data_IF_766326210435
#
_entry.id   IF_766326210435
#
_cell.length_a   1.000
_cell.length_b   1.000
_cell.length_c   1.000
_cell.angle_alpha   90.00
_cell.angle_beta   90.00
_cell.angle_gamma   90.00
#
_symmetry.space_group_name_H-M   'P 1'
#
loop_
_entity.id
_entity.type
_entity.pdbx_description
1 polymer ?
#
# COMPACT_ATOMS: atom_id res chain seq x y z
N UNK A 1 13.60 11.36 -12.78
CA UNK A 1 12.54 12.33 -13.61
C UNK A 1 12.01 13.57 -13.46
N UNK A 2 11.90 14.46 -14.84
CA UNK A 2 10.86 15.32 -14.04
C UNK A 2 9.49 15.21 -14.77
N UNK A 3 8.22 14.67 -13.79
CA UNK A 3 7.50 14.42 -13.51
C UNK A 3 6.48 15.84 -14.38
N UNK A 4 6.24 16.13 -15.28
CA UNK A 4 4.96 17.41 -15.64
C UNK A 4 3.56 16.60 -15.74
N UNK A 5 2.95 17.23 -15.04
CA UNK A 5 1.74 17.36 -15.14
C UNK A 5 1.04 16.76 -16.25
N UNK A 6 0.43 15.90 -16.85
CA UNK A 6 0.11 15.46 -18.05
C UNK A 6 -1.85 15.84 -18.03
N UNK A 7 -1.59 16.95 -18.46
CA UNK A 7 -3.45 17.09 -18.53
C UNK A 7 -4.04 16.55 -20.06
N UNK A 8 -3.50 16.45 -20.86
CA UNK A 8 -3.70 15.85 -22.29
C UNK A 8 -3.32 14.52 -22.46
N UNK A 9 -4.40 13.66 -22.94
CA UNK A 9 -4.72 12.24 -22.95
C UNK A 9 -3.35 11.88 -24.58
N UNK A 10 -2.89 10.61 -24.31
CA UNK A 10 -2.03 10.33 -25.54
C UNK A 10 -2.96 9.83 -26.98
N UNK A 11 -2.55 10.36 -28.11
CA UNK A 11 -3.61 9.94 -29.13
C UNK A 11 -3.69 8.59 -28.92
N UNK A 12 -4.70 8.10 -30.34
CA UNK A 12 -5.03 6.43 -30.47
C UNK A 12 -5.81 5.73 -28.98
N UNK A 13 -6.80 6.63 -28.52
CA UNK A 13 -8.08 5.84 -27.80
C UNK A 13 -8.54 5.35 -29.04
N UNK A 14 -9.17 3.90 -28.73
CA UNK A 14 -10.15 3.04 -29.62
C UNK A 14 -11.35 3.31 -28.09
N UNK A 15 -10.84 2.45 -27.06
CA UNK A 15 -12.16 2.04 -26.17
C UNK A 15 -13.28 1.10 -26.49
N UNK A 16 -14.13 0.91 -26.48
CA UNK A 16 -15.27 -0.06 -26.43
C UNK A 16 -15.29 -1.24 -25.58
N UNK A 17 -14.31 -1.62 -24.99
CA UNK A 17 -14.26 -2.53 -23.79
C UNK A 17 -14.77 -2.72 -22.65
N UNK A 18 -15.64 -1.51 -22.10
CA UNK A 18 -16.26 -1.46 -20.94
C UNK A 18 -17.47 -1.67 -21.89
N UNK A 19 -18.28 -1.93 -22.84
CA UNK A 19 -19.38 -1.85 -23.78
C UNK A 19 -19.15 -3.59 -24.61
N UNK A 20 -18.32 -4.48 -24.09
CA UNK A 20 -18.02 -5.43 -24.64
C UNK A 20 -19.21 -6.51 -23.86
N UNK A 21 -19.42 -6.20 -22.59
CA UNK A 21 -20.11 -6.98 -22.14
C UNK A 21 -21.38 -6.10 -20.78
N UNK A 22 -22.36 -6.19 -20.90
CA UNK A 22 -23.37 -5.38 -20.48
C UNK A 22 -23.68 -5.70 -18.80
N UNK A 23 -22.77 -6.18 -18.21
CA UNK A 23 -22.13 -6.22 -17.10
C UNK A 23 -21.13 -5.20 -16.44
N UNK A 24 -20.14 -5.07 -17.74
CA UNK A 24 -19.00 -4.00 -16.85
C UNK A 24 -19.41 -2.59 -17.23
N UNK A 25 -20.25 -2.33 -17.22
CA UNK A 25 -20.20 -0.56 -17.36
C UNK A 25 -20.94 0.06 -16.29
N UNK A 26 -20.62 0.83 -15.46
CA UNK A 26 -21.32 1.54 -14.32
C UNK A 26 -22.94 1.50 -14.63
N UNK A 27 -23.56 0.81 -13.57
CA UNK A 27 -24.67 1.05 -13.81
C UNK A 27 -25.64 2.10 -13.90
N UNK A 28 -27.01 2.51 -14.25
CA UNK A 28 -27.65 3.63 -14.66
C UNK A 28 -28.01 4.01 -12.98
N UNK A 29 -27.59 5.46 -12.58
CA UNK A 29 -27.92 5.99 -11.34
C UNK A 29 -29.04 6.26 -11.05
N UNK A 30 -30.28 6.06 -11.77
CA UNK A 30 -31.30 6.10 -10.84
C UNK A 30 -31.85 4.49 -10.28
N UNK A 31 -31.24 3.97 -10.51
CA UNK A 31 -31.76 2.45 -9.65
C UNK A 31 -30.77 2.07 -8.45
N UNK A 32 -31.02 1.51 -7.18
CA UNK A 32 -30.33 0.76 -6.45
C UNK A 32 -29.21 -0.01 -6.85
N UNK A 33 -28.61 0.23 -8.53
CA UNK A 33 -27.60 -0.72 -9.36
C UNK A 33 -26.84 -1.30 -8.63
N UNK A 34 -26.57 -2.74 -8.69
CA UNK A 34 -25.03 -3.42 -8.35
C UNK A 34 -24.27 -2.64 -9.28
N UNK A 35 -22.49 -2.54 -8.50
CA UNK A 35 -21.36 -2.23 -9.32
C UNK A 35 -20.87 -3.18 -10.47
N UNK A 36 -20.20 -2.63 -11.33
CA UNK A 36 -19.73 -3.12 -12.08
C UNK A 36 -19.42 -4.83 -11.65
N UNK A 37 -19.80 -5.55 -12.77
CA UNK A 37 -20.10 -7.54 -12.49
C UNK A 37 -18.86 -7.84 -13.66
N UNK A 38 -17.06 -7.92 -13.17
CA UNK A 38 -15.99 -8.83 -14.15
C UNK A 38 -16.01 -9.75 -13.60
N UNK A 39 -16.92 -10.91 -13.21
CA UNK A 39 -17.11 -12.16 -12.82
C UNK A 39 -16.86 -12.80 -14.08
N UNK A 40 -17.11 -12.60 -14.76
CA UNK A 40 -17.11 -13.26 -16.52
C UNK A 40 -15.67 -13.34 -16.72
N UNK A 41 -14.80 -11.96 -16.66
CA UNK A 41 -13.39 -12.41 -16.54
C UNK A 41 -12.78 -12.74 -15.63
N UNK A 42 -11.11 -13.72 -15.93
CA UNK A 42 -11.07 -14.49 -15.36
C UNK A 42 -9.46 -13.41 -14.27
N UNK A 43 -9.50 -13.32 -12.99
CA UNK A 43 -8.72 -12.82 -12.12
C UNK A 43 -6.99 -12.77 -13.01
N UNK A 44 -6.78 -12.06 -13.59
CA UNK A 44 -5.13 -12.55 -14.64
C UNK A 44 -3.94 -11.86 -13.44
N UNK A 45 -3.14 -12.65 -13.61
CA UNK A 45 -2.02 -12.06 -12.95
C UNK A 45 -1.21 -11.07 -13.02
N UNK A 46 -0.55 -10.01 -12.32
CA UNK A 46 -0.82 -9.11 -12.69
C UNK A 46 0.27 -8.70 -13.62
N UNK A 47 1.02 -9.39 -13.78
CA UNK A 47 2.43 -8.89 -14.63
C UNK A 47 2.69 -10.30 -15.44
N UNK A 48 1.68 -11.12 -15.48
CA UNK A 48 1.54 -12.14 -17.20
C UNK A 48 1.53 -11.14 -17.83
N UNK A 49 0.84 -10.33 -18.18
CA UNK A 49 0.40 -9.18 -19.55
C UNK A 49 0.68 -7.93 -19.70
N UNK A 50 2.07 -7.79 -19.36
CA UNK A 50 2.87 -6.51 -19.53
C UNK A 50 3.04 -6.17 -20.83
N UNK A 51 3.22 -7.29 -21.31
CA UNK A 51 3.50 -6.61 -23.38
C UNK A 51 2.24 -6.35 -23.76
N UNK A 52 1.30 -6.68 -23.28
CA UNK A 52 -0.29 -6.07 -24.31
C UNK A 52 -0.25 -4.58 -23.57
N UNK A 53 0.16 -4.15 -22.72
CA UNK A 53 0.15 -2.66 -22.53
C UNK A 53 0.23 -1.87 -23.65
N UNK A 54 -0.58 -1.06 -23.78
CA UNK A 54 0.02 0.31 -24.65
C UNK A 54 -0.33 1.41 -24.23
N UNK A 55 -1.07 1.73 -22.87
CA UNK A 55 -1.65 2.90 -22.21
C UNK A 55 -1.37 2.81 -20.72
N UNK A 56 -1.16 3.81 -19.96
CA UNK A 56 -0.48 3.41 -18.88
C UNK A 56 -1.31 4.98 -17.92
N UNK A 57 -1.55 4.63 -16.73
CA UNK A 57 -1.80 6.28 -16.49
C UNK A 57 -1.07 5.95 -14.82
N UNK A 58 -0.46 7.39 -14.81
CA UNK A 58 0.60 7.16 -13.37
C UNK A 58 -0.69 7.89 -12.45
N UNK A 59 -0.38 7.73 -11.21
CA UNK A 59 -0.71 7.96 -9.93
C UNK A 59 -0.06 9.57 -9.17
N UNK A 60 -0.24 10.84 -9.70
CA UNK A 60 0.41 11.65 -9.18
C UNK A 60 -0.14 11.59 -7.95
N UNK A 61 -1.11 11.72 -6.89
CA UNK A 61 -1.81 12.00 -6.06
C UNK A 61 -2.13 10.85 -5.11
N UNK A 62 -1.58 9.94 -4.39
CA UNK A 62 -2.12 8.77 -4.00
C UNK A 62 -2.58 8.99 -2.24
N UNK A 63 -3.58 9.38 -2.24
CA UNK A 63 -3.97 10.00 -1.08
C UNK A 63 -4.49 9.09 -0.22
N UNK A 64 -4.15 8.79 1.03
CA UNK A 64 -4.51 7.58 2.31
C UNK A 64 -5.19 8.65 3.17
N UNK A 65 -6.70 7.55 4.16
CA UNK A 65 -7.09 8.21 4.81
C UNK A 65 -7.15 6.90 5.65
N UNK A 66 -6.93 6.45 7.37
CA UNK A 66 -7.03 5.59 8.15
C UNK A 66 -7.69 6.64 9.91
N UNK A 67 -8.32 5.76 10.16
CA UNK A 67 -8.45 6.16 11.89
C UNK A 67 -7.20 6.04 12.34
N UNK A 68 -6.57 6.89 13.41
CA UNK A 68 -5.89 6.89 14.27
C UNK A 68 -6.26 6.25 15.62
N UNK A 69 -7.28 6.19 15.61
CA UNK A 69 -7.97 5.53 17.09
C UNK A 69 -9.51 4.85 16.10
N UNK A 70 -8.86 3.54 15.83
CA UNK A 70 -10.12 2.65 14.69
C UNK A 70 -11.42 2.69 15.85
N UNK A 71 -12.72 3.25 14.88
CA UNK A 71 -13.65 3.40 15.12
C UNK A 71 -14.26 4.97 15.96
N UNK A 72 -13.50 5.42 15.70
CA UNK A 72 -13.61 7.16 15.85
C UNK A 72 -13.19 7.85 14.64
N UNK A 73 -14.19 7.80 14.11
CA UNK A 73 -14.31 8.73 12.98
C UNK A 73 -13.15 10.04 12.47
N UNK A 74 -13.83 11.02 13.71
CA UNK A 74 -12.82 11.77 14.01
C UNK A 74 -11.54 11.98 13.80
N UNK A 75 -10.79 10.77 14.55
CA UNK A 75 -9.82 10.59 14.64
C UNK A 75 -9.04 10.01 13.00
N UNK A 76 -10.00 10.52 11.86
CA UNK A 76 -9.23 10.23 10.63
C UNK A 76 -8.16 10.78 10.43
N UNK A 77 -7.04 10.22 9.89
CA UNK A 77 -6.09 11.68 9.30
C UNK A 77 -5.90 11.56 7.95
N UNK A 78 -5.05 12.43 7.18
CA UNK A 78 -5.25 11.94 5.46
C UNK A 78 -3.61 12.39 5.33
N UNK A 79 -3.16 11.17 4.47
CA UNK A 79 -1.77 11.03 4.37
C UNK A 79 -1.47 11.03 2.46
N UNK A 80 -1.14 12.00 1.46
CA UNK A 80 -0.86 11.32 0.80
C UNK A 80 0.46 11.07 0.37
N UNK A 81 0.59 9.47 0.31
CA UNK A 81 1.83 9.05 0.04
C UNK A 81 2.51 9.40 -1.37
N UNK A 82 4.10 8.47 -1.15
CA UNK A 82 4.67 8.98 -2.62
C UNK A 82 4.26 9.17 -3.63
N UNK A 83 4.11 10.10 -4.94
CA UNK A 83 3.60 10.61 -6.27
C UNK A 83 4.56 9.48 -6.89
N UNK A 84 4.01 9.02 -8.12
CA UNK A 84 4.14 8.34 -9.49
C UNK A 84 4.80 6.85 -9.07
N UNK A 85 4.52 7.03 -7.86
CA UNK A 85 5.15 4.89 -7.74
C UNK A 85 3.64 3.86 -7.68
N UNK A 86 2.15 4.83 -7.76
CA UNK A 86 1.19 3.67 -8.39
C UNK A 86 1.00 4.12 -9.60
N UNK A 87 0.32 3.07 -10.50
CA UNK A 87 0.59 2.96 -11.84
C UNK A 87 -0.81 2.18 -12.37
N UNK A 88 -1.55 2.45 -13.64
CA UNK A 88 -2.79 1.81 -13.93
C UNK A 88 -2.75 1.05 -15.86
N UNK A 89 -1.87 0.13 -15.80
CA UNK A 89 -1.96 -0.14 -17.55
C UNK A 89 -2.88 -1.00 -17.82
N UNK A 90 -3.09 -0.73 -19.22
CA UNK A 90 -4.27 -1.16 -20.11
C UNK A 90 -3.84 -0.82 -21.35
N UNK A 91 -4.82 -1.76 -22.56
CA UNK A 91 -5.07 -1.53 -23.93
C UNK A 91 -5.73 -0.16 -24.28
N UNK A 92 -5.63 -0.13 -25.90
CA UNK A 92 -5.83 1.02 -26.59
C UNK A 92 -7.72 0.92 -26.63
N UNK A 93 -8.29 0.06 -25.91
CA UNK A 93 -9.44 -0.26 -26.18
C UNK A 93 -10.09 -0.25 -24.74
N UNK A 94 -9.40 -0.21 -23.61
CA UNK A 94 -9.45 0.11 -22.25
C UNK A 94 -9.31 -1.32 -20.89
N UNK A 95 -9.31 -2.36 -21.39
CA UNK A 95 -8.76 -3.57 -20.48
C UNK A 95 -7.71 -4.03 -19.77
N UNK A 96 -7.78 -3.41 -18.97
CA UNK A 96 -6.61 -3.31 -17.67
C UNK A 96 -6.03 -4.99 -17.40
N UNK A 97 -4.35 -4.54 -17.51
CA UNK A 97 -4.02 -5.98 -17.38
C UNK A 97 -2.61 -5.96 -15.93
N UNK A 98 -2.29 -4.36 -15.61
CA UNK A 98 -1.37 -4.51 -14.42
C UNK A 98 -1.71 -3.19 -13.72
N UNK A 99 -1.48 -2.94 -12.42
CA UNK A 99 -1.94 -2.21 -11.76
C UNK A 99 -0.98 -3.09 -10.80
N UNK A 100 0.09 -1.20 -10.25
CA UNK A 100 1.02 -1.08 -9.40
C UNK A 100 0.74 -0.01 -8.26
N UNK A 101 0.39 -0.69 -7.23
CA UNK A 101 0.10 -0.09 -5.68
C UNK A 101 1.42 0.63 -5.58
N UNK A 102 1.55 1.37 -4.04
CA UNK A 102 2.22 2.31 -3.07
C UNK A 102 2.91 1.46 -2.71
N UNK A 103 3.75 2.26 -2.17
CA UNK A 103 4.95 1.78 -1.03
C UNK A 103 4.84 2.92 -0.02
N UNK A 104 5.35 2.30 1.57
CA UNK A 104 5.17 3.02 2.43
C UNK A 104 6.43 2.58 3.34
N UNK A 105 6.85 3.72 3.75
CA UNK A 105 7.57 3.13 5.36
C UNK A 105 7.96 3.96 6.65
N UNK A 106 7.64 3.12 7.34
CA UNK A 106 8.07 4.03 8.73
C UNK A 106 9.49 4.00 9.22
N UNK A 107 10.07 5.66 9.10
CA UNK A 107 11.57 5.60 9.81
C UNK A 107 11.25 5.70 11.88
N UNK A 108 12.44 4.62 12.26
CA UNK A 108 12.29 4.95 13.30
C UNK A 108 13.97 5.23 14.34
N UNK A 109 13.99 6.76 14.46
CA UNK A 109 15.14 7.14 14.35
C UNK A 109 16.24 6.36 15.10
N UNK A 110 17.49 5.88 14.73
CA UNK A 110 18.34 5.32 15.50
C UNK A 110 18.26 4.40 16.11
N UNK A 111 17.20 3.49 15.20
CA UNK A 111 16.52 2.34 15.60
C UNK A 111 16.68 1.30 13.66
N UNK A 112 15.88 2.00 13.00
CA UNK A 112 15.30 1.23 11.85
C UNK A 112 14.17 1.58 11.03
N UNK A 113 14.06 1.09 10.11
CA UNK A 113 13.24 0.91 8.85
C UNK A 113 12.04 -0.18 9.25
N UNK A 114 10.82 -0.18 8.99
CA UNK A 114 9.84 -0.96 8.44
C UNK A 114 9.49 -0.15 7.60
N UNK A 115 9.49 -1.64 6.41
CA UNK A 115 9.02 -1.22 5.10
C UNK A 115 7.94 -1.48 4.81
N UNK A 116 6.68 -1.47 3.77
CA UNK A 116 5.67 -1.68 3.87
C UNK A 116 5.20 -2.07 2.15
N UNK A 117 5.06 -2.79 1.57
CA UNK A 117 4.69 -3.04 0.02
C UNK A 117 3.56 -3.76 0.14
N UNK A 118 2.42 -3.59 -1.25
CA UNK A 118 1.86 -3.89 -1.00
C UNK A 118 1.46 -4.07 -2.38
N UNK A 119 1.93 -5.39 -2.92
CA UNK A 119 1.56 -6.39 -4.04
C UNK A 119 0.75 -6.38 -4.84
N UNK A 120 0.27 -5.91 -5.62
CA UNK A 120 -0.83 -6.82 -7.10
C UNK A 120 -0.84 -8.33 -7.28
N UNK A 121 -1.13 -9.03 -7.32
CA UNK A 121 -1.08 -10.32 -7.38
C UNK A 121 -2.26 -11.05 -8.49
N UNK A 122 -3.09 -9.83 -8.25
CA UNK A 122 -4.18 -10.81 -9.69
C UNK A 122 -5.04 -9.03 -10.57
N UNK A 123 -5.14 -9.12 -11.07
CA UNK A 123 -6.36 -7.82 -11.35
C UNK A 123 -7.40 -8.16 -12.75
N UNK A 124 -8.52 -7.73 -12.58
CA UNK A 124 -8.99 -7.42 -14.00
C UNK A 124 -10.23 -6.23 -13.88
N UNK A 125 -10.28 -5.49 -15.20
CA UNK A 125 -10.56 -3.93 -14.95
C UNK A 125 -10.77 -3.61 -16.31
N UNK A 126 -11.61 -2.67 -16.76
CA UNK A 126 -11.34 -1.57 -17.56
C UNK A 126 -10.96 -0.19 -17.18
N UNK A 127 -10.69 0.95 -18.58
CA UNK A 127 -10.74 1.87 -18.31
C UNK A 127 -11.23 2.41 -19.31
N UNK A 128 -12.02 3.88 -19.32
CA UNK A 128 -12.42 4.55 -20.56
C UNK A 128 -12.10 5.77 -20.68
N UNK A 129 -11.63 6.34 -21.54
CA UNK A 129 -10.92 7.82 -21.80
C UNK A 129 -11.59 8.57 -22.11
N UNK A 130 -13.04 8.34 -22.82
CA UNK A 130 -13.46 9.76 -22.96
C UNK A 130 -14.86 9.90 -21.97
N UNK A 131 -14.82 9.08 -20.94
CA UNK A 131 -15.76 9.13 -19.32
C UNK A 131 -15.05 9.28 -18.50
N UNK A 132 -13.85 9.21 -19.09
CA UNK A 132 -12.43 9.12 -17.42
C UNK A 132 -13.02 8.68 -16.22
N UNK A 133 -13.60 7.23 -16.51
CA UNK A 133 -13.97 6.42 -15.32
C UNK A 133 -13.34 4.96 -15.27
N UNK A 134 -13.03 4.32 -14.24
CA UNK A 134 -12.43 3.40 -14.26
C UNK A 134 -13.26 2.30 -13.33
N UNK A 135 -13.01 1.09 -13.43
CA UNK A 135 -13.55 0.08 -12.78
C UNK A 135 -12.55 -1.21 -12.51
N UNK A 136 -11.95 -1.92 -11.48
CA UNK A 136 -11.01 -3.08 -11.19
C UNK A 136 -10.94 -3.50 -10.36
N UNK A 137 -11.35 -4.47 -10.53
CA UNK A 137 -10.82 -5.70 -9.05
C UNK A 137 -9.54 -6.02 -9.31
N UNK A 138 -9.04 -6.37 -7.67
CA UNK A 138 -7.53 -6.58 -7.56
C UNK A 138 -7.72 -7.77 -6.56
N UNK A 139 -6.67 -8.16 -6.23
CA UNK A 139 -6.06 -8.76 -5.12
C UNK A 139 -4.69 -8.73 -4.86
N UNK A 140 -4.56 -8.67 -3.71
CA UNK A 140 -3.12 -7.79 -3.06
C UNK A 140 -2.63 -8.94 -2.04
N UNK A 141 -1.26 -8.53 -2.16
CA UNK A 141 -0.22 -9.26 -0.72
C UNK A 141 0.45 -8.54 0.27
N UNK A 142 -0.22 -7.64 0.70
CA UNK A 142 1.03 -6.60 1.73
C UNK A 142 1.53 -7.46 2.34
N UNK A 143 3.08 -6.97 2.34
CA UNK A 143 4.29 -7.41 3.06
C UNK A 143 5.14 -6.74 4.10
N UNK A 144 5.59 -6.72 4.97
CA UNK A 144 5.98 -6.20 6.33
C UNK A 144 7.90 -6.61 6.53
N UNK A 145 8.88 -5.93 6.22
CA UNK A 145 10.05 -6.62 6.76
C UNK A 145 10.77 -5.05 7.69
N UNK A 146 11.73 -5.41 8.57
CA UNK A 146 12.86 -4.68 9.03
C UNK A 146 13.62 -4.61 8.47
N UNK A 147 14.87 -2.72 8.41
CA UNK A 147 15.65 -3.04 8.04
C UNK A 147 16.29 -1.70 8.77
N UNK A 148 17.80 -1.89 8.86
CA UNK A 148 18.40 -1.43 9.50
C UNK A 148 18.70 -0.08 9.48
N UNK A 149 18.40 1.05 10.48
CA UNK A 149 18.95 2.56 9.93
C UNK A 149 20.20 2.55 9.88
N UNK A 150 20.69 3.51 8.71
CA UNK A 150 21.90 3.87 8.22
C UNK A 150 22.36 4.67 9.92
N UNK A 151 21.92 5.40 10.11
CA UNK A 151 22.18 6.36 11.33
C UNK A 151 21.95 5.53 12.66
N UNK A 152 22.40 4.11 13.37
CA UNK A 152 21.56 3.70 13.97
C UNK A 152 22.67 4.32 15.87
N UNK A 153 22.14 4.28 16.30
CA UNK A 153 22.16 4.37 17.53
C UNK A 153 22.80 2.90 18.73
N UNK A 154 23.47 3.31 19.34
CA UNK A 154 24.29 2.53 20.04
C UNK A 154 22.86 1.21 20.82
N UNK A 155 22.32 1.89 20.77
CA UNK A 155 20.63 0.91 21.21
C UNK A 155 20.65 -0.20 20.15
N UNK A 156 19.92 0.93 19.10
CA UNK A 156 19.90 -0.16 18.16
C UNK A 156 21.16 -0.77 17.36
N UNK A 157 22.27 -0.18 17.03
CA UNK A 157 23.17 -1.18 16.60
C UNK A 157 23.34 -2.64 17.37
N UNK A 158 23.26 -2.32 18.99
CA UNK A 158 22.98 -3.82 20.38
C UNK A 158 21.77 -4.55 19.22
N UNK A 159 20.66 -3.97 19.18
CA UNK A 159 19.27 -4.95 18.87
C UNK A 159 19.93 -5.49 17.99
N UNK A 160 20.15 -5.19 16.37
CA UNK A 160 20.89 -5.70 15.38
C UNK A 160 21.68 -6.45 15.50
N UNK A 161 22.82 -6.51 16.49
CA UNK A 161 23.25 -7.17 16.86
C UNK A 161 23.06 -8.47 16.71
N UNK A 162 22.10 -8.85 18.43
CA UNK A 162 21.00 -9.91 18.22
C UNK A 162 20.01 -10.04 17.36
N UNK A 163 19.05 -9.15 16.69
CA UNK A 163 18.98 -10.06 15.45
C UNK A 163 19.47 -10.92 14.85
N UNK A 164 20.61 -10.08 14.28
CA UNK A 164 21.41 -11.33 13.01
C UNK A 164 21.50 -12.47 13.95
N UNK A 165 21.78 -12.31 15.02
CA UNK A 165 22.81 -13.44 15.81
C UNK A 165 21.58 -14.93 16.05
N UNK A 166 20.49 -13.92 16.00
CA UNK A 166 18.69 -15.06 16.21
C UNK A 166 18.42 -15.49 14.66
N UNK A 167 18.70 -14.52 14.05
CA UNK A 167 18.15 -14.86 12.28
C UNK A 167 19.00 -15.77 11.77
N UNK A 168 20.27 -16.68 12.44
CA UNK A 168 20.66 -17.51 11.95
C UNK A 168 19.44 -19.09 12.25
N UNK A 169 19.06 -19.24 13.28
CA UNK A 169 18.30 -20.09 13.56
C UNK A 169 16.34 -19.82 13.17
N UNK A 170 16.49 -18.72 13.24
CA UNK A 170 14.72 -18.04 12.97
C UNK A 170 14.36 -17.05 12.09
N UNK A 171 13.60 -16.95 11.00
CA UNK A 171 13.06 -16.49 9.97
C UNK A 171 12.44 -14.98 10.24
N UNK A 172 13.00 -14.42 10.89
CA UNK A 172 12.53 -12.97 11.05
C UNK A 172 12.70 -11.79 9.86
N UNK A 173 12.00 -11.06 10.07
CA UNK A 173 11.79 -10.30 8.65
C UNK A 173 12.54 -9.62 8.41
N UNK A 174 13.98 -9.67 8.29
CA UNK A 174 14.66 -8.65 8.13
C UNK A 174 14.98 -8.80 6.79
N UNK A 175 14.62 -9.20 5.54
CA UNK A 175 13.89 -9.29 4.30
C UNK A 175 12.59 -9.55 3.67
N UNK A 176 12.45 -9.24 2.32
CA UNK A 176 11.00 -9.41 1.95
C UNK A 176 10.75 -10.57 2.03
N UNK A 177 11.52 -11.77 1.41
CA UNK A 177 11.39 -12.83 1.45
C UNK A 177 10.90 -13.91 3.16
N UNK A 178 11.08 -13.02 3.95
CA UNK A 178 10.99 -13.67 5.44
C UNK A 178 9.80 -12.68 6.02
N UNK A 179 9.28 -11.68 4.98
CA UNK A 179 8.64 -10.32 5.49
C UNK A 179 7.10 -11.02 6.15
N UNK A 180 6.08 -10.22 7.12
CA UNK A 180 5.66 -10.33 8.12
C UNK A 180 4.17 -10.41 6.60
N UNK A 181 3.63 -11.69 6.26
CA UNK A 181 2.49 -11.23 5.20
C UNK A 181 1.42 -10.92 6.00
N UNK A 182 0.41 -9.71 5.61
CA UNK A 182 -0.81 -9.71 6.59
C UNK A 182 -1.79 -10.23 5.86
N UNK A 183 -3.18 -10.33 6.51
CA UNK A 183 -4.08 -10.91 6.08
C UNK A 183 -5.00 -9.04 5.48
N UNK A 184 -5.77 -8.94 4.54
CA UNK A 184 -6.84 -7.95 3.92
C UNK A 184 -7.85 -8.64 3.48
N UNK A 185 -8.86 -7.73 4.12
CA UNK A 185 -10.29 -8.44 3.67
C UNK A 185 -11.29 -6.86 2.91
N UNK A 186 -11.71 -7.02 1.69
CA UNK A 186 -12.87 -6.21 1.50
C UNK A 186 -13.76 -5.57 2.97
N UNK A 187 -13.98 -4.34 2.73
CA UNK A 187 -14.65 -4.17 4.02
C UNK A 187 -15.70 -4.29 3.90
N UNK A 188 -16.48 -3.86 2.45
CA UNK A 188 -18.01 -4.60 2.30
C UNK A 188 -18.03 -5.57 1.93
N UNK A 189 -17.70 -7.11 1.65
CA UNK A 189 -17.98 -8.02 1.67
C UNK A 189 -17.07 -8.98 2.93
N UNK A 190 -17.71 -9.38 3.88
CA UNK A 190 -17.29 -10.08 4.81
C UNK A 190 -15.93 -11.42 4.20
N UNK A 191 -14.66 -11.67 4.38
CA UNK A 191 -13.97 -12.86 4.15
C UNK A 191 -13.38 -12.52 2.59
N UNK A 192 -13.76 -11.93 1.68
CA UNK A 192 -13.12 -11.65 0.33
C UNK A 192 -11.96 -10.83 0.17
N UNK A 193 -11.29 -11.34 -0.68
CA UNK A 193 -10.00 -10.69 -0.66
C UNK A 193 -9.77 -10.16 -2.13
N UNK A 194 -11.22 -9.72 -3.06
CA UNK A 194 -10.70 -8.62 -4.08
C UNK A 194 -11.43 -7.62 -3.45
N UNK A 195 -10.45 -6.09 -3.85
CA UNK A 195 -10.94 -4.82 -3.49
C UNK A 195 -10.88 -4.20 -4.75
N UNK A 196 -12.15 -3.68 -4.78
CA UNK A 196 -12.45 -3.10 -6.03
C UNK A 196 -11.89 -1.73 -6.32
N UNK A 197 -11.55 -1.35 -7.27
CA UNK A 197 -11.12 0.07 -7.66
C UNK A 197 -12.38 0.99 -7.99
N UNK A 198 -13.05 1.94 -7.57
CA UNK A 198 -14.36 2.28 -8.24
C UNK A 198 -14.06 3.74 -8.23
N UNK A 199 -14.90 4.40 -9.12
CA UNK A 199 -14.72 5.76 -9.70
C UNK A 199 -15.23 6.71 -8.61
N UNK A 200 -14.40 7.54 -8.97
CA UNK A 200 -14.73 8.66 -7.71
C UNK A 200 -13.72 8.29 -6.54
N UNK A 201 -14.26 9.56 -5.16
CA UNK A 201 -13.33 9.65 -4.39
C UNK A 201 -14.30 8.44 -3.39
N UNK A 202 -14.32 8.11 -2.03
CA UNK A 202 -15.00 7.80 -1.16
C UNK A 202 -15.98 8.50 -0.77
N UNK A 203 -17.20 8.31 -0.57
CA UNK A 203 -18.37 8.57 0.05
C UNK A 203 -18.76 8.42 1.91
N UNK A 204 -17.72 7.49 1.89
CA UNK A 204 -18.10 7.17 3.41
C UNK A 204 -17.77 7.79 4.76
N UNK A 205 -16.91 8.62 4.60
CA UNK A 205 -16.77 9.93 5.34
C UNK A 205 -16.05 10.99 4.11
N UNK A 206 -16.23 12.53 4.67
CA UNK A 206 -15.47 13.77 4.23
C UNK A 206 -14.10 13.69 3.49
N UNK A 207 -14.17 13.73 2.53
CA UNK A 207 -12.31 14.06 2.21
C UNK A 207 -12.26 15.47 2.43
N UNK A 208 -10.92 15.89 2.97
CA UNK A 208 -10.76 17.21 3.44
C UNK A 208 -10.30 17.96 1.73
N UNK A 209 -10.52 19.19 1.12
CA UNK A 209 -9.99 20.10 0.36
C UNK A 209 -8.51 19.74 0.08
N UNK A 210 -7.49 20.02 1.23
CA UNK A 210 -6.33 19.69 0.86
C UNK A 210 -6.05 18.48 0.14
N UNK A 211 -6.78 17.31 0.35
CA UNK A 211 -6.74 15.89 0.00
C UNK A 211 -7.54 15.93 -1.38
N UNK A 212 -7.97 16.75 -1.98
CA UNK A 212 -8.96 16.83 -3.29
C UNK A 212 -7.69 17.68 -4.65
N UNK A 213 -8.15 16.94 -5.81
CA UNK A 213 -7.64 17.70 -6.51
C UNK A 213 -8.26 17.54 -8.06
N UNK A 214 -9.66 17.92 -7.84
CA UNK A 214 -10.48 17.66 -8.91
C UNK A 214 -9.97 18.71 -9.71
N UNK A 215 -9.46 19.44 -9.55
CA UNK A 215 -8.97 20.63 -10.47
C UNK A 215 -7.76 20.35 -11.75
N UNK A 216 -7.21 19.51 -11.05
CA UNK A 216 -6.01 19.04 -11.51
C UNK A 216 -5.99 17.73 -12.19
N UNK A 217 -6.10 16.77 -11.82
CA UNK A 217 -6.53 15.60 -11.73
C UNK A 217 -7.07 15.21 -13.12
N UNK A 218 -6.85 13.65 -14.28
CA UNK A 218 -7.44 13.72 -15.55
C UNK A 218 -8.77 12.81 -15.00
N UNK A 219 -8.48 11.83 -13.22
CA UNK A 219 -9.67 11.34 -12.92
C UNK A 219 -9.31 10.63 -12.11
N UNK A 220 -10.21 10.39 -10.72
CA UNK A 220 -10.06 9.75 -9.64
C UNK A 220 -10.97 8.53 -9.54
N UNK A 221 -10.21 7.79 -8.64
CA UNK A 221 -11.16 6.24 -8.33
C UNK A 221 -10.38 5.61 -6.53
N UNK A 222 -11.11 5.34 -6.03
CA UNK A 222 -11.27 4.86 -4.72
C UNK A 222 -11.33 3.55 -4.85
N UNK A 223 -10.30 3.18 -3.41
CA UNK A 223 -10.06 1.44 -2.74
C UNK A 223 -10.36 1.60 -1.43
N UNK A 224 -11.03 0.38 -0.77
CA UNK A 224 -10.56 0.41 0.62
C UNK A 224 -10.31 -0.85 1.03
N UNK A 225 -9.21 -1.05 1.87
CA UNK A 225 -9.06 -2.46 2.36
C UNK A 225 -9.24 -2.47 4.26
N UNK A 226 -9.77 -3.40 4.48
CA UNK A 226 -9.68 -4.27 5.70
C UNK A 226 -8.55 -4.77 6.27
N UNK A 227 -8.12 -4.08 7.45
CA UNK A 227 -6.74 -4.50 8.01
C UNK A 227 -7.01 -5.98 9.15
N UNK A 228 -6.18 -6.83 8.48
CA UNK A 228 -6.24 -7.80 9.22
C UNK A 228 -4.71 -8.78 10.18
N UNK A 229 -5.25 -9.23 11.22
CA UNK A 229 -3.55 -10.12 11.82
C UNK A 229 -2.60 -10.63 10.64
N UNK A 230 -2.08 -10.56 11.04
CA UNK A 230 -0.59 -11.00 10.21
C UNK A 230 -0.76 -12.66 10.10
N UNK A 231 -0.65 -13.26 9.32
CA UNK A 231 -0.50 -14.40 8.80
C UNK A 231 0.24 -15.52 10.14
N UNK A 232 0.15 -16.35 10.46
CA UNK A 232 1.23 -17.80 11.10
C UNK A 232 1.78 -18.02 10.52
N UNK A 233 3.58 -18.33 11.09
CA UNK A 233 4.06 -18.70 10.59
C UNK A 233 4.30 -20.19 11.36
N UNK A 234 4.83 -20.58 10.54
CA UNK A 234 5.25 -22.59 11.71
C UNK A 234 5.98 -21.95 13.15
N UNK A 235 6.69 -21.33 13.16
CA UNK A 235 7.15 -20.80 14.90
C UNK A 235 6.54 -19.35 15.52
N UNK A 236 5.73 -20.21 16.74
CA UNK A 236 5.18 -18.76 17.81
C UNK A 236 6.55 -17.60 18.16
N UNK A 237 7.45 -18.72 18.07
CA UNK A 237 8.41 -17.35 18.44
C UNK A 237 8.91 -16.52 17.53
N UNK A 238 8.76 -16.68 16.16
CA UNK A 238 8.44 -15.67 15.11
C UNK A 238 7.33 -14.81 15.38
N UNK A 239 6.39 -15.71 15.47
CA UNK A 239 4.76 -14.76 15.71
C UNK A 239 5.14 -13.86 16.64
N UNK A 240 5.53 -14.39 17.84
CA UNK A 240 5.56 -13.12 18.86
C UNK A 240 6.39 -11.69 18.84
N UNK A 241 7.45 -12.34 18.20
CA UNK A 241 8.16 -10.95 17.35
C UNK A 241 7.69 -10.35 16.24
N UNK A 242 7.01 -10.79 15.70
CA UNK A 242 5.72 -10.20 13.96
C UNK A 242 5.11 -9.23 14.97
N UNK A 243 4.43 -9.88 16.10
CA UNK A 243 3.43 -9.02 16.61
C UNK A 243 4.30 -7.60 16.77
N UNK A 244 5.01 -8.17 18.03
CA UNK A 244 6.11 -6.58 18.18
C UNK A 244 6.73 -5.35 17.48
N UNK A 245 6.79 -6.26 16.51
CA UNK A 245 7.38 -5.51 14.92
C UNK A 245 6.18 -4.59 14.05
N UNK A 246 4.85 -5.30 14.09
CA UNK A 246 3.81 -4.75 13.91
C UNK A 246 3.14 -3.75 15.25
N UNK A 247 3.14 -4.01 16.26
CA UNK A 247 3.09 -2.78 17.26
C UNK A 247 3.78 -1.40 17.57
N UNK A 248 5.38 -1.63 16.59
CA UNK A 248 6.16 -0.33 16.70
C UNK A 248 5.52 0.31 15.10
N UNK A 249 5.17 -0.67 14.39
CA UNK A 249 4.57 0.13 13.49
C UNK A 249 3.65 1.04 13.30
N UNK A 250 2.18 0.34 14.03
CA UNK A 250 1.25 1.20 15.09
C UNK A 250 1.26 2.22 15.56
N UNK A 251 2.29 2.16 16.39
CA UNK A 251 2.16 2.88 17.29
C UNK A 251 3.38 4.64 16.76
N UNK A 252 4.16 4.31 15.47
CA UNK A 252 4.28 5.50 14.77
C UNK A 252 3.22 5.70 13.53
N UNK A 253 2.75 5.29 13.26
CA UNK A 253 1.87 5.34 11.99
C UNK A 253 0.19 6.17 12.23
N UNK A 254 -0.01 5.51 14.00
CA UNK A 254 -0.84 5.84 14.44
C UNK A 254 -2.09 4.81 14.13
N UNK A 255 -2.12 3.97 14.26
CA UNK A 255 -2.70 2.55 14.00
C UNK A 255 -3.06 2.15 12.72
N UNK A 256 -2.43 2.57 11.60
CA UNK A 256 -2.83 2.39 9.96
C UNK A 256 -2.46 1.17 9.65
N UNK A 257 -1.85 0.30 10.07
CA UNK A 257 -1.99 -1.22 10.10
C UNK A 257 -2.63 -2.37 11.46
N UNK A 258 -3.24 -1.21 12.26
CA UNK A 258 -3.93 -2.12 13.35
C UNK A 258 -4.87 -3.25 12.98
N UNK A 259 -5.48 -4.27 12.77
CA UNK A 259 -6.16 -5.13 12.68
C UNK A 259 -7.41 -4.39 12.90
N UNK A 260 -8.60 -4.54 11.98
CA UNK A 260 -9.89 -4.38 12.16
C UNK A 260 -9.74 -3.00 11.47
N UNK A 261 -8.86 -1.70 11.32
CA UNK A 261 -8.43 -0.96 10.66
C UNK A 261 -9.26 -0.59 9.43
N UNK A 262 -9.70 0.38 8.81
CA UNK A 262 -10.17 0.74 7.01
C UNK A 262 -8.88 1.61 6.66
N UNK A 263 -7.96 0.98 5.83
CA UNK A 263 -7.02 2.20 4.95
C UNK A 263 -8.03 2.32 3.92
N UNK A 264 -8.36 3.23 3.54
CA UNK A 264 -9.43 4.29 2.09
C UNK A 264 -8.12 4.73 1.54
N UNK A 265 -8.27 4.49 0.06
CA UNK A 265 -7.06 5.36 -0.75
C UNK A 265 -8.18 5.94 -2.25
N UNK A 266 -7.83 7.23 -1.84
CA UNK A 266 -8.12 8.04 -3.06
C UNK A 266 -6.88 8.50 -4.22
N UNK A 267 -7.23 7.63 -5.47
CA UNK A 267 -6.33 7.58 -6.56
C UNK A 267 -6.24 8.47 -7.32
N UNK A 268 -5.37 9.79 -7.35
CA UNK A 268 -5.69 10.79 -8.33
C UNK A 268 -4.43 10.72 -9.55
N UNK A 269 -5.41 10.26 -11.47
CA UNK A 269 -4.59 9.88 -11.91
C UNK A 269 -4.13 11.23 -12.84
N UNK A 270 -3.19 10.78 -13.36
CA UNK A 270 -2.53 11.94 -14.58
C UNK A 270 -3.35 11.71 -16.09
N UNK A 271 -3.53 12.15 -16.97
CA UNK A 271 -3.68 11.62 -18.12
C UNK A 271 -2.98 10.62 -18.68
N UNK A 272 -4.04 9.85 -19.70
CA UNK A 272 -2.90 8.43 -20.29
C UNK A 272 -2.50 9.04 -20.78
N UNK A 273 -0.89 8.13 -20.98
CA UNK A 273 -0.07 8.25 -21.30
C UNK A 273 0.54 6.88 -22.58
N UNK A 274 1.13 6.73 -23.37
CA UNK A 274 1.59 5.54 -24.08
C UNK A 274 2.41 4.81 -23.12
N UNK A 275 2.31 3.72 -23.17
CA UNK A 275 3.60 2.96 -22.74
C UNK A 275 4.78 2.54 -22.74
N UNK A 276 5.50 2.60 -22.05
CA UNK A 276 6.93 2.15 -22.36
C UNK A 276 6.99 0.74 -21.39
N UNK A 277 7.22 -0.44 -22.41
CA UNK A 277 6.80 -1.77 -21.29
C UNK A 277 8.27 -2.29 -20.33
N UNK A 278 9.08 -1.52 -21.13
CA UNK A 278 10.81 -1.83 -20.73
C UNK A 278 10.60 -0.89 -19.07
N UNK A 279 10.43 0.43 -19.26
CA UNK A 279 10.16 1.39 -18.29
C UNK A 279 9.14 0.67 -17.35
N UNK A 280 8.34 0.37 -17.67
CA UNK A 280 6.98 -0.39 -16.94
C UNK A 280 7.71 -1.26 -16.15
N UNK A 281 8.45 -2.15 -16.89
CA UNK A 281 9.22 -3.74 -15.99
C UNK A 281 10.05 -3.21 -15.39
N UNK A 282 11.08 -2.33 -15.36
CA UNK A 282 11.75 -1.40 -14.77
C UNK A 282 11.47 -0.85 -13.11
N UNK A 283 10.51 -0.17 -13.84
CA UNK A 283 10.06 0.87 -12.15
C UNK A 283 9.44 -0.18 -11.49
N UNK A 284 8.33 -1.49 -11.85
CA UNK A 284 7.91 -2.55 -10.77
C UNK A 284 9.07 -3.60 -10.03
N UNK A 285 9.66 -3.21 -11.06
CA UNK A 285 11.21 -4.14 -10.23
C UNK A 285 11.94 -3.40 -9.28
N UNK A 286 12.10 -2.05 -9.44
CA UNK A 286 12.82 -0.70 -8.73
C UNK A 286 11.94 -0.88 -7.27
N UNK A 287 10.80 -0.96 -7.50
CA UNK A 287 10.19 -0.80 -6.54
C UNK A 287 9.96 -2.07 -5.71
N UNK A 288 9.82 -3.10 -6.32
CA UNK A 288 10.21 -4.93 -5.27
C UNK A 288 11.19 -4.77 -4.46
N UNK A 289 12.40 -3.67 -5.04
CA UNK A 289 13.63 -4.17 -4.11
C UNK A 289 13.92 -2.99 -3.84
N UNK A 290 13.52 -1.52 -3.70
CA UNK A 290 14.03 -0.04 -3.12
C UNK A 290 13.21 0.52 -2.15
N UNK A 291 12.89 0.07 -1.08
CA UNK A 291 12.58 0.75 0.02
C UNK A 291 13.94 0.79 0.58
N UNK A 292 14.78 1.92 0.45
CA UNK A 292 16.03 1.91 0.80
C UNK A 292 16.38 2.57 2.12
N UNK A 293 16.89 2.00 3.22
CA UNK A 293 16.98 2.56 4.49
C UNK A 293 17.60 4.16 4.80
N UNK A 294 17.27 4.83 4.06
CA UNK A 294 17.39 6.52 3.98
C UNK A 294 15.87 6.98 3.64
N UNK A 295 14.89 6.23 4.06
CA UNK A 295 13.75 6.65 4.31
C UNK A 295 13.00 7.68 2.97
N UNK A 296 13.33 7.91 1.88
CA UNK A 296 13.01 8.79 1.36
C UNK A 296 12.68 7.80 -0.47
N UNK A 297 11.34 8.24 -0.56
CA UNK A 297 11.14 7.28 -1.99
C UNK A 297 11.74 8.14 -3.11
N UNK A 298 12.27 7.73 -4.45
CA UNK A 298 13.08 8.18 -5.41
C UNK A 298 12.64 9.13 -5.86
N UNK A 299 10.82 9.34 -6.06
CA UNK A 299 9.76 10.10 -6.56
C UNK A 299 9.32 11.35 -5.48
N UNK A 300 9.75 11.56 -4.47
CA UNK A 300 9.46 12.65 -3.57
C UNK A 300 8.93 11.86 -2.83
N UNK A 301 8.96 13.02 -1.84
CA UNK A 301 8.36 12.87 -0.03
C UNK A 301 7.05 13.28 -0.31
N UNK A 302 6.45 11.85 0.22
CA UNK A 302 4.95 12.55 0.87
C UNK A 302 4.40 13.42 1.28
N UNK A 303 3.12 13.82 1.76
CA UNK A 303 2.97 14.67 3.05
C UNK A 303 3.12 14.33 4.30
N UNK A 304 3.37 15.62 5.11
CA UNK A 304 2.76 14.91 6.69
C UNK A 304 1.55 14.40 6.88
N UNK A 305 0.95 13.49 7.70
CA UNK A 305 -0.34 13.44 7.80
C UNK A 305 -0.96 14.19 8.67
N UNK A 306 -1.96 15.00 8.33
CA UNK A 306 -3.37 15.65 8.99
C UNK A 306 -4.83 15.05 8.95
N UNK A 307 -5.18 15.47 10.68
CA UNK A 307 -6.39 15.64 10.71
C UNK A 307 -7.18 16.47 9.67
N UNK A 308 -8.62 15.60 9.70
CA UNK A 308 -9.71 16.59 8.66
C UNK A 308 -9.40 18.34 8.25
N UNK A 309 -9.26 18.46 10.13
CA UNK A 309 -8.92 20.12 10.38
C UNK A 309 -7.56 20.62 9.99
N UNK A 310 -6.54 20.20 8.67
CA UNK A 310 -5.33 20.30 8.50
C UNK A 310 -4.55 20.29 9.66
N UNK A 311 -4.81 19.88 10.98
CA UNK A 311 -3.69 20.14 11.72
C UNK A 311 -2.94 18.55 11.35
N UNK A 312 -1.39 19.16 12.08
CA UNK A 312 -0.95 17.93 11.78
C UNK A 312 -0.88 16.78 12.58
N UNK A 313 -1.00 15.42 12.47
CA UNK A 313 -0.91 14.42 12.97
C UNK A 313 0.80 13.92 13.27
N UNK A 314 0.61 13.81 14.77
CA UNK A 314 2.07 14.02 15.33
C UNK A 314 1.87 12.77 16.48
N UNK A 315 2.37 11.83 16.62
CA UNK A 315 2.83 10.66 17.54
C UNK A 315 3.82 10.84 18.49
N UNK A 316 3.26 10.68 20.11
CA UNK A 316 4.14 10.94 21.31
C UNK A 316 5.06 10.45 20.79
N UNK A 317 6.40 10.51 21.15
CA UNK A 317 7.38 9.93 20.88
C UNK A 317 7.70 8.99 21.87
N UNK A 318 7.07 9.04 22.81
CA UNK A 318 7.23 7.79 24.47
C UNK A 318 6.19 6.87 23.79
N UNK A 319 5.02 6.93 23.05
CA UNK A 319 4.66 5.67 22.11
C UNK A 319 5.59 4.90 21.38
N UNK A 320 6.14 5.32 20.55
CA UNK A 320 7.04 4.54 20.18
C UNK A 320 8.48 4.20 20.98
N UNK A 321 8.36 5.03 21.27
CA UNK A 321 10.12 4.29 22.63
C UNK A 321 9.52 3.07 23.11
N UNK A 322 8.52 3.13 23.92
CA UNK A 322 8.10 1.98 24.86
C UNK A 322 7.60 0.59 23.95
N UNK A 323 6.87 0.83 22.65
CA UNK A 323 7.14 -0.41 21.55
C UNK A 323 8.39 -0.69 21.21
N UNK A 324 9.34 0.39 21.14
CA UNK A 324 10.66 -0.59 20.87
C UNK A 324 11.50 -0.90 21.83
N UNK A 325 11.11 -0.57 23.31
CA UNK A 325 11.59 -0.83 24.28
C UNK A 325 11.07 -2.53 24.43
N UNK A 326 9.62 -2.92 24.17
CA UNK A 326 8.74 -3.81 24.33
C UNK A 326 9.87 -5.31 23.53
N UNK A 327 10.16 -4.40 21.95
CA UNK A 327 11.19 -5.40 21.01
C UNK A 327 11.81 -5.71 21.94
N UNK A 328 12.81 -4.61 22.22
CA UNK A 328 14.23 -5.24 23.00
C UNK A 328 14.59 -5.49 24.08
N UNK A 329 13.22 -6.20 24.82
CA UNK A 329 13.22 -7.20 26.26
C UNK A 329 12.71 -8.22 25.41
N UNK A 330 12.27 -8.44 24.28
CA UNK A 330 11.77 -9.65 23.66
C UNK A 330 13.19 -10.09 23.20
N UNK A 331 14.47 -8.93 22.76
CA UNK A 331 15.80 -9.50 22.02
C UNK A 331 16.23 -10.04 23.08
N UNK A 332 16.65 -9.60 24.04
CA UNK A 332 17.56 -9.64 25.28
C UNK A 332 17.52 -10.70 25.67
N UNK A 333 16.51 -11.17 26.12
CA UNK A 333 15.40 -12.39 26.92
C UNK A 333 15.72 -13.85 26.22
N UNK A 334 15.73 -13.59 24.95
CA UNK A 334 15.88 -14.92 24.17
C UNK A 334 17.83 -14.50 23.34
N UNK A 335 18.15 -13.75 23.15
CA UNK A 335 19.52 -13.94 23.77
C UNK A 335 20.31 -14.63 24.59
N UNK A 336 19.88 -14.17 25.83
CA UNK A 336 20.65 -15.01 27.24
C UNK A 336 19.74 -16.23 27.02
N UNK A 337 18.76 -16.63 27.05
CA UNK A 337 18.13 -18.01 26.99
C UNK A 337 19.23 -18.95 25.86
N UNK A 338 19.62 -18.43 25.04
CA UNK A 338 19.67 -19.44 23.57
C UNK A 338 22.04 -19.37 24.27
N UNK A 339 22.32 -17.88 24.65
CA UNK A 339 23.59 -18.34 25.73
C UNK A 339 23.45 -19.41 26.81
N UNK A 340 22.78 -19.31 27.73
CA UNK A 340 22.91 -20.77 28.36
C UNK A 340 22.11 -22.03 27.78
N UNK A 341 21.86 -22.49 26.94
CA UNK A 341 21.58 -22.94 26.21
C UNK A 341 22.68 -23.95 25.86
N UNK A 342 23.99 -23.17 24.91
CA UNK A 342 25.25 -23.35 24.71
C UNK A 342 26.19 -23.65 25.52
N UNK A 343 26.19 -23.31 26.88
CA UNK A 343 27.39 -23.73 28.03
C UNK A 343 26.55 -24.75 28.77
N UNK A 344 25.91 -25.45 28.66
CA UNK A 344 25.34 -26.49 29.02
C UNK A 344 25.39 -27.64 27.61
#
# INVERSE_FOLDING_TARGET
MKFTSHKQAAPGWIGGFEQSNPAFPYPNPKANDPLPDLSSLLMEQNMTHINLLTRQQNVQWPEFSWETVPGIPDSRCYQMFSPYISRLGYTDTGKVYSIICPQQGLWIKGFGTLNVEVTVTGNRGWVDEDTREIYADMTVEPKIWFSPDIEQSPLGKTAWTIFESLSAQWPFPSNKQQAIQLNTYNPQVPGQKIFPLLRWTTTDFPVPTFAQHYDEAWSVANLEVKIGEPQPTTSTFVDDFNRLVMNVFNAGSGNMLLADNVLAWNVWFNAPELVDTEEWAEHAEKWRTSIDVKHTAPTGSGSTPKFFSGKEFTVEDSLIEAAVMDLMHFLLKHAFDKHSQMVH
#
